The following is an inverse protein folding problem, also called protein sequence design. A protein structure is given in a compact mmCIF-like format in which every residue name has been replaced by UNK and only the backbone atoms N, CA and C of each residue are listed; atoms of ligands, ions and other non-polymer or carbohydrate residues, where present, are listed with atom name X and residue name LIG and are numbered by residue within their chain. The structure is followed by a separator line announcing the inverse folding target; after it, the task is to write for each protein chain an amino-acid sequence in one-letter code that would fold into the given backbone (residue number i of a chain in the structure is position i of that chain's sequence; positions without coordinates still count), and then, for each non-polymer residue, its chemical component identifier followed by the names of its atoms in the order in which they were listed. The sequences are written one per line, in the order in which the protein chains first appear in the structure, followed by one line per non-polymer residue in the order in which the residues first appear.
data_IF_602362016665
#
_entry.id   IF_602362016665
#
_cell.length_a   1.000
_cell.length_b   1.000
_cell.length_c   1.000
_cell.angle_alpha   90.00
_cell.angle_beta   90.00
_cell.angle_gamma   90.00
#
_symmetry.space_group_name_H-M   'P 1'
#
loop_
_entity.id
_entity.type
_entity.pdbx_description
1 polymer ?
#
# COMPACT_ATOMS: atom_id res chain seq x y z
N UNK A 1 8.27 7.20 13.28
CA UNK A 1 7.30 8.26 12.99
C UNK A 1 5.91 7.00 14.00
N UNK A 2 5.10 8.23 14.63
CA UNK A 2 3.81 7.64 15.56
C UNK A 2 2.93 6.81 14.45
N UNK A 3 2.38 5.98 14.95
CA UNK A 3 1.13 5.18 14.33
C UNK A 3 -0.24 6.67 13.39
N UNK A 4 -0.10 7.07 14.46
CA UNK A 4 -1.82 7.87 14.31
C UNK A 4 -1.04 8.99 13.03
N UNK A 5 0.23 9.41 13.16
CA UNK A 5 1.02 10.10 11.96
C UNK A 5 0.57 9.41 10.77
N UNK A 6 1.68 7.84 10.76
CA UNK A 6 1.62 7.56 10.07
C UNK A 6 0.22 6.99 8.98
N UNK A 7 -0.69 7.08 9.60
CA UNK A 7 -2.46 6.52 9.45
C UNK A 7 -2.84 7.84 8.76
N UNK A 8 -2.51 8.90 9.40
CA UNK A 8 -3.17 9.95 8.81
C UNK A 8 -2.38 10.13 7.29
N UNK A 9 -0.88 10.01 7.14
CA UNK A 9 -0.68 9.99 5.65
C UNK A 9 -1.16 9.56 4.97
N UNK A 10 -1.17 7.94 5.03
CA UNK A 10 -1.89 6.75 4.29
C UNK A 10 -3.34 7.14 3.95
N UNK A 11 -4.42 7.48 5.04
CA UNK A 11 -5.38 7.75 4.38
C UNK A 11 -5.74 9.25 3.49
N UNK A 12 -4.81 10.17 4.04
CA UNK A 12 -4.51 11.59 2.92
C UNK A 12 -4.05 11.37 1.68
N UNK A 13 -3.19 10.21 1.45
CA UNK A 13 -2.73 9.77 0.30
C UNK A 13 -3.91 8.63 -0.71
N UNK A 14 -4.28 8.01 0.09
CA UNK A 14 -5.15 7.36 -0.77
C UNK A 14 -6.37 8.02 -1.09
N UNK A 15 -7.21 9.19 -0.63
CA UNK A 15 -7.71 9.79 -0.61
C UNK A 15 -7.42 10.93 -2.21
N UNK A 16 -6.13 10.89 -2.01
CA UNK A 16 -5.63 12.36 -2.97
C UNK A 16 -5.33 11.70 -4.21
N UNK A 17 -5.19 10.10 -4.18
CA UNK A 17 -4.67 9.07 -5.20
C UNK A 17 -5.89 8.79 -6.32
N UNK A 18 -7.16 8.89 -5.93
CA UNK A 18 -8.30 8.31 -6.54
C UNK A 18 -7.87 6.67 -6.26
N UNK A 19 -7.13 6.45 -5.00
CA UNK A 19 -7.06 4.48 -5.14
C UNK A 19 -8.58 4.00 -4.42
N UNK A 20 -9.08 3.44 -5.16
CA UNK A 20 -10.35 2.70 -4.71
C UNK A 20 -10.09 1.90 -3.32
N UNK A 21 -10.76 1.79 -2.27
CA UNK A 21 -10.17 1.18 -1.36
C UNK A 21 -11.58 -0.31 -1.33
N UNK A 22 -12.71 0.14 -1.93
CA UNK A 22 -13.77 -0.94 -1.48
C UNK A 22 -14.35 -1.36 -1.99
N UNK A 23 -13.24 -2.57 -2.79
CA UNK A 23 -13.16 -3.51 -3.44
C UNK A 23 -11.75 -4.24 -4.48
N UNK A 24 -12.27 -5.55 -4.84
CA UNK A 24 -10.64 -6.29 -5.28
C UNK A 24 -10.27 -5.39 -6.48
N UNK A 25 -9.40 -4.53 -6.74
CA UNK A 25 -8.42 -3.80 -7.59
C UNK A 25 -7.70 -4.54 -8.45
N UNK A 26 -8.23 -5.18 -10.16
CA UNK A 26 -7.14 -5.43 -11.14
C UNK A 26 -6.28 -4.83 -10.88
N UNK A 27 -5.33 -6.00 -10.79
CA UNK A 27 -4.00 -5.27 -10.48
C UNK A 27 -3.21 -5.56 -12.35
N UNK A 28 -3.90 -5.64 -13.27
CA UNK A 28 -4.14 -5.38 -14.37
C UNK A 28 -4.23 -4.40 -15.54
N UNK A 29 -5.39 -3.43 -14.37
CA UNK A 29 -5.84 -2.19 -14.72
C UNK A 29 -4.51 -1.21 -14.59
N UNK A 30 -4.56 -0.64 -15.80
CA UNK A 30 -3.40 0.26 -16.27
C UNK A 30 -3.75 2.00 -15.04
N UNK A 31 -5.03 2.21 -14.65
CA UNK A 31 -5.45 3.13 -13.76
C UNK A 31 -5.18 2.93 -12.12
N UNK A 32 -5.23 1.47 -12.05
CA UNK A 32 -5.22 0.81 -10.88
C UNK A 32 -3.77 1.45 -10.45
N UNK A 33 -2.50 0.72 -11.39
CA UNK A 33 -1.27 0.87 -11.03
C UNK A 33 -1.11 2.28 -11.14
N UNK A 34 -1.52 3.07 -12.08
CA UNK A 34 -1.40 4.80 -11.45
C UNK A 34 -1.56 5.08 -10.36
N UNK A 35 -2.44 4.71 -9.68
CA UNK A 35 -3.62 5.20 -8.61
C UNK A 35 -2.49 4.99 -7.57
N UNK A 36 -1.47 3.76 -7.40
CA UNK A 36 -0.86 2.94 -6.41
C UNK A 36 0.00 4.17 -6.84
N UNK A 37 0.91 4.45 -7.56
CA UNK A 37 2.07 5.01 -8.30
C UNK A 37 2.00 6.26 -7.49
N UNK A 38 0.82 7.45 -7.48
CA UNK A 38 0.38 8.16 -7.02
C UNK A 38 0.42 8.41 -5.34
N UNK A 39 -0.22 7.49 -4.64
CA UNK A 39 -0.39 6.52 -3.47
C UNK A 39 0.87 6.99 -2.61
N UNK A 40 1.90 5.97 -3.45
CA UNK A 40 2.85 5.66 -2.77
C UNK A 40 4.04 6.97 -3.03
N UNK A 41 3.99 7.76 -4.06
CA UNK A 41 4.54 8.77 -4.06
C UNK A 41 4.29 10.03 -2.82
N UNK A 42 2.85 10.00 -2.54
CA UNK A 42 2.26 10.74 -1.91
C UNK A 42 2.85 10.89 -0.27
N UNK A 43 3.06 9.33 -0.35
CA UNK A 43 3.66 8.51 1.14
C UNK A 43 5.22 9.28 1.54
N UNK A 44 5.46 8.60 0.40
CA UNK A 44 7.33 8.84 0.23
C UNK A 44 7.79 10.92 0.49
N UNK A 45 6.76 11.52 -0.13
CA UNK A 45 7.14 12.79 -0.08
C UNK A 45 6.64 13.60 1.15
N UNK A 46 6.27 12.48 2.22
CA UNK A 46 5.86 12.61 3.52
C UNK A 46 6.31 12.26 4.68
N UNK A 47 7.31 11.45 3.64
CA UNK A 47 8.36 10.52 4.64
C UNK A 47 8.18 9.18 5.68
N UNK A 48 7.30 8.86 5.07
CA UNK A 48 6.73 7.61 5.01
C UNK A 48 7.92 6.36 4.42
N UNK A 49 8.32 5.48 4.77
CA UNK A 49 9.54 4.28 3.99
C UNK A 49 8.57 3.62 3.93
N UNK A 50 8.80 2.72 2.30
CA UNK A 50 8.21 1.95 1.76
C UNK A 50 9.16 0.95 2.55
N UNK A 51 9.79 0.46 3.61
CA UNK A 51 9.81 -0.78 4.10
C UNK A 51 9.95 -0.09 5.35
N UNK A 52 8.79 0.11 5.72
CA UNK A 52 8.07 0.66 7.44
C UNK A 52 7.15 -0.84 7.40
N UNK A 53 7.64 -1.10 8.54
CA UNK A 53 7.11 -2.95 8.50
C UNK A 53 5.55 -2.92 9.11
N UNK A 54 5.14 -1.81 9.41
CA UNK A 54 3.44 -1.39 9.71
C UNK A 54 2.26 -1.29 8.11
N UNK A 55 3.46 -1.54 7.46
CA UNK A 55 2.47 -2.04 6.32
C UNK A 55 2.04 -3.25 6.30
N UNK A 56 2.79 -4.39 6.13
CA UNK A 56 2.25 -5.37 6.56
C UNK A 56 1.03 -5.75 7.86
N UNK A 57 1.04 -5.03 8.79
CA UNK A 57 -0.15 -5.04 9.57
C UNK A 57 -1.42 -3.99 9.08
N UNK A 58 -1.27 -3.46 7.90
CA UNK A 58 -2.55 -2.79 7.08
C UNK A 58 -3.89 -3.11 7.10
N UNK A 59 -4.66 -3.20 7.59
CA UNK A 59 -6.17 -3.76 6.97
C UNK A 59 -7.21 -2.40 6.26
N UNK A 60 -8.30 -2.68 5.25
CA UNK A 60 -9.52 -1.81 5.22
C UNK A 60 -10.25 -2.02 5.92
N UNK A 61 -10.72 -0.84 6.60
CA UNK A 61 -11.63 -0.48 7.40
C UNK A 61 -13.00 0.45 6.89
N UNK A 62 -14.48 0.24 6.91
CA UNK A 62 -15.11 0.70 6.23
C UNK A 62 -15.71 1.77 7.35
N UNK A 63 -15.37 2.57 8.30
CA UNK A 63 -16.80 3.29 9.08
C UNK A 63 -17.31 3.97 8.44
N UNK A 64 -18.80 3.81 8.53
CA UNK A 64 -19.60 4.40 7.80
C UNK A 64 -19.63 4.70 6.32
N UNK A 65 -19.11 3.06 6.06
CA UNK A 65 -18.94 2.92 4.67
C UNK A 65 -17.99 4.04 3.48
N UNK A 66 -17.11 4.53 4.13
CA UNK A 66 -16.18 4.76 3.96
C UNK A 66 -14.86 4.02 4.39
N UNK A 67 -14.05 3.67 2.91
CA UNK A 67 -13.38 2.86 3.29
C UNK A 67 -12.04 3.76 4.18
N UNK A 68 -10.94 2.75 4.55
CA UNK A 68 -10.05 3.49 5.17
C UNK A 68 -9.03 2.93 5.69
N UNK A 69 -7.47 2.97 5.68
CA UNK A 69 -6.41 2.10 6.12
C UNK A 69 -6.61 2.15 7.65
N UNK A 70 -6.37 1.27 8.19
CA UNK A 70 -6.10 1.29 9.83
C UNK A 70 -5.06 0.05 9.90
N UNK A 71 -4.42 0.29 11.13
CA UNK A 71 -2.96 -0.80 11.86
C UNK A 71 -4.14 -1.72 12.25
N UNK A 72 -3.86 -3.65 11.99
CA UNK A 72 -4.38 -4.31 12.81
C UNK A 72 -3.38 -4.35 14.02
N UNK A 73 -4.42 -4.27 15.42
CA UNK A 73 -3.91 -4.10 16.67
C UNK A 73 -3.40 -5.64 17.27
N UNK A 74 -3.87 -6.83 16.87
CA UNK A 74 -4.29 -8.07 16.79
C UNK A 74 -2.92 -8.81 16.40
N UNK A 75 -2.05 -7.87 15.17
CA UNK A 75 -1.22 -8.92 14.65
C UNK A 75 -0.05 -8.82 15.65
N UNK A 76 -0.30 -10.08 16.44
CA UNK A 76 1.17 -11.14 16.37
C UNK A 76 1.80 -11.86 14.96
N UNK A 77 2.71 -12.03 15.10
CA UNK A 77 3.64 -12.08 13.82
C UNK A 77 2.45 -12.97 12.54
N UNK A 78 2.63 -12.73 11.13
CA UNK A 78 1.77 -13.52 11.09
C UNK A 78 2.30 -14.75 10.53
N UNK A 79 1.30 -15.79 11.32
CA UNK A 79 1.92 -17.05 10.86
C UNK A 79 0.26 -17.34 9.41
N UNK A 80 1.37 -17.75 7.94
CA UNK A 80 0.82 -18.38 7.40
C UNK A 80 -0.42 -17.99 6.29
N UNK A 81 0.12 -18.18 5.23
CA UNK A 81 -0.91 -17.95 4.12
C UNK A 81 -1.85 -17.30 4.11
N UNK A 82 -2.20 -15.99 4.02
CA UNK A 82 -3.44 -15.80 3.27
C UNK A 82 -3.57 -14.27 2.91
N UNK A 83 -2.72 -14.59 1.33
CA UNK A 83 -2.11 -13.54 0.37
C UNK A 83 -3.10 -12.45 0.53
N UNK A 84 -3.73 -11.34 1.17
CA UNK A 84 -4.47 -10.25 0.68
C UNK A 84 -3.77 -9.14 0.00
N UNK A 85 -5.07 -8.38 -0.65
CA UNK A 85 -4.81 -7.87 -1.42
C UNK A 85 -3.80 -7.25 -1.86
N UNK A 86 -3.78 -6.57 -0.76
CA UNK A 86 -2.40 -5.24 0.18
C UNK A 86 -1.06 -6.18 -0.22
N UNK A 87 -0.45 -7.15 0.13
CA UNK A 87 0.22 -8.00 -0.07
C UNK A 87 0.69 -7.90 -1.38
N UNK A 88 -0.11 -8.03 -2.01
CA UNK A 88 -0.26 -8.85 -3.30
C UNK A 88 0.45 -7.41 -4.62
N UNK A 89 -0.64 -6.03 -3.83
CA UNK A 89 -0.16 -4.87 -4.25
C UNK A 89 1.36 -4.08 -4.14
N UNK A 90 1.81 -4.56 -3.05
CA UNK A 90 3.37 -4.46 -2.79
C UNK A 90 4.00 -4.97 -2.80
N UNK A 91 3.62 -6.35 -3.40
CA UNK A 91 4.87 -7.28 -4.31
C UNK A 91 4.61 -7.25 -5.54
N UNK A 92 3.54 -6.57 -5.96
CA UNK A 92 3.95 -6.46 -7.41
C UNK A 92 4.60 -5.26 -7.70
N UNK A 93 4.24 -3.97 -6.94
CA UNK A 93 4.80 -2.74 -6.68
C UNK A 93 6.25 -2.82 -6.72
N UNK A 94 6.97 -4.26 -5.81
CA UNK A 94 8.32 -4.10 -5.38
C UNK A 94 8.72 -4.95 -6.76
N UNK A 95 7.64 -6.08 -7.15
CA UNK A 95 8.62 -6.39 -8.76
C UNK A 95 9.00 -5.91 -9.63
N UNK A 96 8.08 -4.51 -9.68
CA UNK A 96 7.84 -3.54 -11.25
C UNK A 96 9.00 -2.93 -10.23
N UNK A 97 9.54 -2.32 -9.48
CA UNK A 97 10.86 -1.66 -9.14
C UNK A 97 11.93 -2.70 -9.02
N UNK A 98 11.82 -3.62 -8.82
CA UNK A 98 12.83 -4.93 -9.02
C UNK A 98 13.14 -5.31 -10.30
N UNK A 99 12.21 -4.64 -11.70
CA UNK A 99 12.40 -5.24 -12.53
C UNK A 99 13.37 -4.09 -13.55
N UNK A 100 13.84 -3.12 -12.43
CA UNK A 100 15.11 -2.41 -13.33
C UNK A 100 16.65 -3.15 -12.61
N UNK A 101 16.57 -4.11 -13.04
CA UNK A 101 18.27 -4.22 -13.01
C UNK A 101 18.81 -3.21 -14.29
N UNK A 102 19.32 -2.95 -14.19
CA UNK A 102 20.65 -1.89 -14.59
C UNK A 102 21.39 -2.52 -15.32
N UNK A 103 20.96 -3.24 -16.66
CA UNK A 103 22.09 -4.52 -17.26
C UNK A 103 21.99 -3.96 -18.60
N UNK A 104 22.15 -3.05 -19.40
CA UNK A 104 22.74 -2.92 -20.48
C UNK A 104 23.79 -3.27 -20.30
N UNK A 105 24.88 -3.68 -21.22
CA UNK A 105 26.25 -4.36 -21.29
C UNK A 105 26.75 -5.81 -20.42
N UNK A 106 26.44 -6.40 -21.52
CA UNK A 106 27.68 -7.51 -21.87
C UNK A 106 27.46 -8.69 -23.12
#
# INVERSE_FOLDING_TARGET
MENSRFLAILNRAARKSGLDLSGPASASDPAVVAAWAVFLRECVDRGVSIADPRWRSLEIRSPAGTPTLALNRDSAEPEGEDETDFTLGLSLLVSMLGRNPDKEDR
#
